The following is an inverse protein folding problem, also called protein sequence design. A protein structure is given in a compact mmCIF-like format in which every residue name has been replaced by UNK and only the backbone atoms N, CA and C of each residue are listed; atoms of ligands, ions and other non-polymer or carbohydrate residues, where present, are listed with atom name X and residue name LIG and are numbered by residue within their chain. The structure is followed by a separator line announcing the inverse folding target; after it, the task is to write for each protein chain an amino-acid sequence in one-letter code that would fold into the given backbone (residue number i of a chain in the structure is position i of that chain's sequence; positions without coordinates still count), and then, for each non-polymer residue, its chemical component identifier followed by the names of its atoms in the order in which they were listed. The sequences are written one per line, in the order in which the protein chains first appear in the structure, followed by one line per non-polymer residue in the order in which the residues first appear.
data_IF_750518440173
#
_entry.id   IF_750518440173
#
_cell.length_a   1.000
_cell.length_b   1.000
_cell.length_c   1.000
_cell.angle_alpha   90.00
_cell.angle_beta   90.00
_cell.angle_gamma   90.00
#
_symmetry.space_group_name_H-M   'P 1'
#
loop_
_entity.id
_entity.type
_entity.pdbx_description
1 polymer ?
#
# COMPACT_ATOMS: atom_id res chain seq x y z
N UNK A 1 25.32 38.51 52.38
CA UNK A 1 25.92 37.88 50.88
C UNK A 1 25.87 36.38 50.75
N UNK A 2 25.49 35.56 51.69
CA UNK A 2 25.09 33.92 50.83
C UNK A 2 23.85 33.80 50.86
N UNK A 3 22.90 34.61 50.93
CA UNK A 3 21.29 34.58 51.10
C UNK A 3 21.26 34.80 49.51
N UNK A 4 21.64 36.35 49.03
CA UNK A 4 21.63 36.14 47.49
C UNK A 4 22.06 35.38 46.48
N UNK A 5 23.67 35.02 46.81
CA UNK A 5 24.05 33.99 46.07
C UNK A 5 22.77 32.82 45.53
N UNK A 6 22.26 32.37 46.56
CA UNK A 6 21.12 31.28 46.38
C UNK A 6 20.52 31.25 45.67
N UNK A 7 19.85 32.81 46.01
CA UNK A 7 18.56 33.06 45.94
C UNK A 7 18.95 32.84 43.79
N UNK A 8 20.21 33.54 43.14
CA UNK A 8 20.61 33.62 42.13
C UNK A 8 21.02 32.82 41.47
N UNK A 9 21.36 31.44 42.58
CA UNK A 9 21.52 29.92 41.48
C UNK A 9 20.36 29.12 41.07
N UNK A 10 19.23 29.76 42.15
CA UNK A 10 18.18 29.02 42.03
C UNK A 10 17.16 29.64 40.51
N UNK A 11 17.07 31.00 40.95
CA UNK A 11 16.64 31.23 39.46
C UNK A 11 17.30 30.90 38.34
N UNK A 12 18.35 30.46 38.49
CA UNK A 12 19.19 30.21 37.00
C UNK A 12 18.73 28.74 36.52
N UNK A 13 18.80 27.84 37.65
CA UNK A 13 18.02 26.18 37.35
C UNK A 13 16.71 26.48 37.33
N UNK A 14 16.26 27.29 37.36
CA UNK A 14 14.69 27.64 36.84
C UNK A 14 14.40 27.99 35.71
N UNK A 15 15.23 28.37 34.98
CA UNK A 15 15.56 29.05 33.68
C UNK A 15 16.06 27.97 32.77
N UNK A 16 16.51 27.53 33.13
CA UNK A 16 17.07 26.19 32.47
C UNK A 16 16.50 25.02 32.09
N UNK A 17 15.60 24.85 33.03
CA UNK A 17 14.79 23.38 33.52
C UNK A 17 13.69 23.65 32.21
N UNK A 18 12.89 25.25 32.23
CA UNK A 18 11.72 25.74 31.32
C UNK A 18 12.06 25.96 29.68
N UNK A 19 13.55 25.98 29.19
CA UNK A 19 13.98 26.22 27.82
C UNK A 19 13.99 24.93 27.14
N UNK A 20 13.62 23.54 27.93
CA UNK A 20 13.95 22.04 27.40
C UNK A 20 12.83 21.26 27.36
N UNK A 21 11.78 22.06 27.31
CA UNK A 21 9.89 21.11 27.11
C UNK A 21 9.20 21.36 25.83
N UNK A 22 8.81 20.81 24.84
CA UNK A 22 9.55 20.34 23.86
C UNK A 22 8.99 21.37 22.43
N UNK A 23 10.04 21.28 21.67
CA UNK A 23 9.44 21.13 20.09
C UNK A 23 9.20 20.06 19.71
N UNK A 24 8.50 18.57 20.13
CA UNK A 24 8.00 17.87 19.86
C UNK A 24 6.35 17.62 19.95
N UNK A 25 6.09 18.57 19.69
CA UNK A 25 5.00 19.19 18.98
C UNK A 25 4.92 18.95 17.18
N UNK A 26 5.91 18.23 16.66
CA UNK A 26 5.67 17.28 15.61
C UNK A 26 4.15 16.77 15.11
N UNK A 27 3.40 17.45 14.82
CA UNK A 27 2.05 17.11 14.78
C UNK A 27 1.89 15.75 13.57
N UNK A 28 1.90 14.67 14.30
CA UNK A 28 1.74 13.60 13.32
C UNK A 28 0.16 13.29 13.14
N UNK A 29 0.07 14.33 11.67
CA UNK A 29 -0.83 14.14 11.30
C UNK A 29 -0.86 12.75 10.27
N UNK A 30 -1.24 11.50 11.03
CA UNK A 30 -1.24 10.71 9.98
C UNK A 30 -2.11 10.76 8.70
N UNK A 31 -1.02 10.69 7.85
CA UNK A 31 -1.49 11.12 6.79
C UNK A 31 -1.88 9.50 6.64
N UNK A 32 -3.38 8.96 6.14
CA UNK A 32 -3.88 7.88 5.32
C UNK A 32 -3.31 8.03 4.51
N UNK A 33 -2.15 7.35 4.09
CA UNK A 33 -1.64 7.29 2.37
C UNK A 33 -2.76 6.68 1.60
N UNK A 34 -3.96 7.08 1.26
CA UNK A 34 -5.09 6.30 0.46
C UNK A 34 -4.05 6.15 -0.75
N UNK A 35 -4.28 4.68 -1.21
CA UNK A 35 -3.74 4.53 -2.38
C UNK A 35 -4.15 5.38 -3.18
N UNK A 36 -4.05 5.73 -4.57
CA UNK A 36 -4.16 6.59 -5.83
C UNK A 36 -5.56 5.29 -6.26
N UNK A 37 -6.91 6.10 -6.67
CA UNK A 37 -7.82 5.67 -7.04
C UNK A 37 -7.58 4.75 -8.54
N UNK A 38 -7.58 3.27 -8.78
CA UNK A 38 -7.26 3.07 -9.87
C UNK A 38 -8.10 3.96 -11.38
N UNK A 39 -7.30 4.23 -12.43
CA UNK A 39 -8.12 5.24 -13.16
C UNK A 39 -9.06 3.68 -14.33
N UNK A 40 -8.64 2.70 -14.75
CA UNK A 40 -9.27 1.61 -14.62
C UNK A 40 -9.28 0.16 -14.23
N UNK A 41 -10.00 -0.92 -14.42
CA UNK A 41 -10.10 -1.82 -14.17
C UNK A 41 -10.24 -2.72 -15.19
N UNK A 42 -9.25 -3.89 -15.06
CA UNK A 42 -9.44 -5.14 -16.36
C UNK A 42 -9.06 -6.16 -15.72
N UNK A 43 -9.99 -7.19 -16.88
CA UNK A 43 -9.82 -8.60 -16.69
C UNK A 43 -8.64 -9.22 -17.83
N UNK A 44 -7.56 -9.75 -16.81
CA UNK A 44 -6.69 -10.30 -17.78
C UNK A 44 -6.60 -11.54 -17.42
N UNK A 45 -7.00 -12.38 -19.05
CA UNK A 45 -6.60 -13.73 -18.85
C UNK A 45 -5.00 -14.35 -19.19
N UNK A 46 -4.30 -14.78 -18.00
CA UNK A 46 -2.91 -15.03 -18.33
C UNK A 46 -3.05 -16.17 -19.18
N UNK A 47 -1.82 -16.70 -19.97
CA UNK A 47 -1.53 -17.72 -21.07
C UNK A 47 -1.49 -18.76 -20.22
N UNK A 48 -0.43 -18.77 -18.83
CA UNK A 48 -0.65 -20.02 -17.85
C UNK A 48 0.47 -19.46 -16.46
N UNK A 49 0.24 -20.26 -15.58
CA UNK A 49 0.57 -19.89 -14.14
C UNK A 49 1.93 -19.08 -14.10
N UNK A 50 2.60 -19.23 -15.00
CA UNK A 50 4.30 -18.97 -14.85
C UNK A 50 4.41 -17.11 -14.88
N UNK A 51 5.21 -16.75 -14.01
CA UNK A 51 5.41 -15.81 -13.25
C UNK A 51 5.14 -14.12 -14.73
N UNK A 52 6.06 -14.57 -16.05
CA UNK A 52 5.82 -13.80 -16.79
C UNK A 52 4.72 -13.59 -17.46
N UNK A 53 3.48 -14.49 -17.19
CA UNK A 53 2.01 -14.56 -17.59
C UNK A 53 1.17 -13.89 -16.12
N UNK A 54 1.53 -13.72 -15.66
CA UNK A 54 0.90 -13.33 -14.18
C UNK A 54 1.36 -12.07 -13.31
N UNK A 55 2.22 -12.73 -12.54
CA UNK A 55 3.60 -11.76 -12.00
C UNK A 55 4.06 -9.96 -12.29
N UNK A 56 4.15 -9.90 -13.64
CA UNK A 56 4.87 -9.07 -14.41
C UNK A 56 3.87 -8.13 -15.18
N UNK A 57 2.86 -8.67 -15.91
CA UNK A 57 1.81 -8.15 -15.64
C UNK A 57 1.13 -7.36 -15.16
N UNK A 58 0.72 -7.67 -13.87
CA UNK A 58 0.21 -7.16 -12.70
C UNK A 58 0.75 -6.06 -11.84
N UNK A 59 2.28 -6.31 -11.78
CA UNK A 59 2.93 -5.17 -11.50
C UNK A 59 3.35 -3.76 -12.60
N UNK A 60 2.86 -4.27 -14.13
CA UNK A 60 3.11 -3.32 -14.97
C UNK A 60 1.45 -2.24 -14.89
N UNK A 61 0.55 -3.57 -14.78
CA UNK A 61 -0.96 -2.74 -14.75
C UNK A 61 -0.64 -1.74 -13.55
N UNK A 62 -0.44 -2.49 -11.95
CA UNK A 62 -0.57 -1.37 -11.18
C UNK A 62 0.79 -0.28 -11.38
N UNK A 63 1.43 -0.07 -11.37
CA UNK A 63 2.30 0.86 -11.82
C UNK A 63 1.73 2.03 -12.87
N UNK A 64 0.99 1.52 -13.82
CA UNK A 64 -0.21 2.37 -14.58
C UNK A 64 -1.52 2.88 -14.13
N UNK A 65 -1.40 2.69 -12.80
CA UNK A 65 -2.62 3.28 -11.91
C UNK A 65 -3.93 2.13 -12.56
N UNK A 66 -3.32 0.88 -13.01
CA UNK A 66 -4.82 -0.20 -13.53
C UNK A 66 -5.59 -0.75 -12.50
N UNK A 67 -6.28 -1.43 -11.90
CA UNK A 67 -6.38 -2.56 -11.27
C UNK A 67 -6.35 -3.91 -12.12
N UNK A 68 -5.64 -4.66 -12.09
CA UNK A 68 -5.71 -6.17 -13.25
C UNK A 68 -6.55 -7.11 -11.97
N UNK A 69 -7.30 -7.80 -12.55
CA UNK A 69 -8.13 -8.95 -12.27
C UNK A 69 -7.56 -10.13 -12.91
N UNK A 70 -7.18 -11.29 -12.23
CA UNK A 70 -7.41 -12.19 -12.67
C UNK A 70 -7.45 -13.99 -11.97
N UNK A 71 -8.01 -14.85 -12.75
CA UNK A 71 -8.69 -16.31 -11.99
C UNK A 71 -7.90 -16.81 -11.53
N UNK A 72 -8.09 -17.74 -10.80
CA UNK A 72 -6.93 -18.34 -9.47
C UNK A 72 -6.35 -19.03 -10.56
N UNK A 73 -4.93 -19.44 -9.81
CA UNK A 73 -3.85 -20.33 -10.69
C UNK A 73 -3.85 -22.02 -10.79
N UNK A 74 -5.54 -22.15 -10.33
CA UNK A 74 -5.40 -23.76 -10.21
C UNK A 74 -6.02 -23.92 -11.90
N UNK A 75 -6.82 -22.80 -12.09
CA UNK A 75 -7.33 -23.44 -13.82
C UNK A 75 -6.44 -23.06 -14.66
N UNK A 76 -5.20 -22.04 -14.30
CA UNK A 76 -4.47 -21.91 -15.73
C UNK A 76 -3.94 -23.05 -15.78
N UNK A 77 -2.67 -23.17 -17.20
CA UNK A 77 -2.31 -24.01 -17.30
C UNK A 77 -0.95 -23.91 -16.28
N UNK A 78 -0.29 -25.88 -16.85
CA UNK A 78 1.02 -25.73 -15.90
C UNK A 78 1.77 -26.17 -16.45
N UNK A 79 3.14 -26.07 -17.17
CA UNK A 79 4.08 -26.65 -18.02
C UNK A 79 3.15 -27.17 -19.06
N UNK A 80 3.16 -28.15 -18.94
CA UNK A 80 2.12 -28.97 -20.15
C UNK A 80 1.10 -29.41 -20.21
N UNK A 81 0.51 -29.57 -18.88
CA UNK A 81 -0.52 -29.17 -18.83
C UNK A 81 -1.90 -28.32 -19.27
N UNK A 82 -2.15 -28.24 -19.95
CA UNK A 82 -3.48 -27.21 -20.72
C UNK A 82 -4.30 -26.81 -19.14
N UNK A 83 -4.78 -25.53 -19.17
CA UNK A 83 -5.68 -24.86 -18.24
C UNK A 83 -7.64 -25.42 -18.71
N UNK A 84 -8.31 -24.87 -17.49
CA UNK A 84 -9.65 -25.04 -17.68
C UNK A 84 -9.83 -23.90 -18.45
N UNK A 85 -10.00 -24.33 -19.70
CA UNK A 85 -11.06 -23.04 -20.65
C UNK A 85 -12.54 -22.91 -20.45
N UNK A 86 -12.87 -23.69 -20.07
CA UNK A 86 -14.65 -23.50 -19.37
C UNK A 86 -14.51 -22.59 -18.55
N UNK A 87 -13.19 -23.03 -17.22
CA UNK A 87 -13.78 -22.16 -16.05
C UNK A 87 -12.98 -21.17 -15.99
N UNK A 88 -12.37 -20.79 -16.59
CA UNK A 88 -11.70 -19.15 -17.26
C UNK A 88 -12.43 -18.57 -18.01
N UNK A 89 -13.64 -19.40 -18.81
CA UNK A 89 -14.53 -18.28 -19.66
C UNK A 89 -15.83 -18.07 -18.52
N UNK A 90 -16.33 -18.80 -18.08
CA UNK A 90 -17.08 -18.76 -16.60
C UNK A 90 -16.39 -17.49 -15.63
N UNK A 91 -15.81 -17.54 -15.17
CA UNK A 91 -15.00 -16.11 -14.46
C UNK A 91 -14.86 -15.33 -15.20
N UNK A 92 -14.49 -15.00 -16.60
CA UNK A 92 -14.45 -14.06 -17.56
C UNK A 92 -15.77 -13.00 -17.62
N UNK A 93 -16.79 -13.80 -17.95
CA UNK A 93 -17.70 -13.39 -17.99
C UNK A 93 -18.66 -13.09 -16.44
N UNK A 94 -17.96 -13.44 -15.11
CA UNK A 94 -18.38 -13.53 -13.92
C UNK A 94 -17.39 -12.06 -13.11
N UNK A 95 -16.63 -11.82 -14.37
CA UNK A 95 -15.99 -10.55 -13.76
C UNK A 95 -16.59 -9.12 -14.23
N UNK A 96 -16.77 -9.47 -16.04
CA UNK A 96 -17.18 -8.07 -16.52
C UNK A 96 -18.88 -7.56 -16.43
N UNK A 97 -19.28 -8.32 -15.46
CA UNK A 97 -20.73 -8.55 -14.63
C UNK A 97 -21.68 -8.44 -16.22
N UNK A 98 -22.23 -9.05 -16.17
CA UNK A 98 -23.78 -9.35 -17.43
C UNK A 98 -23.42 -8.49 -18.11
N UNK A 99 -22.72 -8.66 -18.86
CA UNK A 99 -22.62 -8.03 -20.61
C UNK A 99 -23.05 -9.24 -21.58
N UNK A 100 -24.81 -8.78 -21.46
CA UNK A 100 -24.86 -9.85 -22.48
C UNK A 100 -25.26 -8.86 -23.86
#
# INVERSE_FOLDING_TARGET
MKKLRVVISTLAMAALVTGMVPFAQASTVAAKKALPKPIAKVALVPLDDRPVNTYFPQMSARAGGVEPIMPDEDILGHFITPGDGEEIGDWLQASLGAVV
#
